data_IF_807603813489
#
_entry.id   IF_807603813489
#
_cell.length_a   1.000
_cell.length_b   1.000
_cell.length_c   1.000
_cell.angle_alpha   90.00
_cell.angle_beta   90.00
_cell.angle_gamma   90.00
#
_symmetry.space_group_name_H-M   'P 1'
#
loop_
_entity.id
_entity.type
_entity.pdbx_description
1 polymer ?
#
# COMPACT_ATOMS: atom_id res chain seq x y z
N UNK A 1 -16.91 -6.37 -18.34
CA UNK A 1 -16.01 -5.84 -18.45
C UNK A 1 -14.98 -5.56 -17.28
N UNK A 2 -13.65 -5.12 -17.58
CA UNK A 2 -13.13 -5.17 -16.59
C UNK A 2 -13.36 -3.98 -16.19
N UNK A 3 -13.52 -3.60 -14.56
CA UNK A 3 -13.64 -2.07 -14.05
C UNK A 3 -11.72 -1.87 -13.67
N UNK A 4 -11.96 -1.25 -14.25
CA UNK A 4 -10.07 -0.55 -14.41
C UNK A 4 -9.94 -0.22 -13.01
N UNK A 5 -8.88 0.21 -12.35
CA UNK A 5 -8.41 0.15 -10.91
C UNK A 5 -8.83 1.85 -10.91
N UNK A 6 -9.81 2.02 -9.84
CA UNK A 6 -10.55 3.29 -9.82
C UNK A 6 -9.17 4.55 -9.26
N UNK A 7 -9.29 5.30 -9.79
CA UNK A 7 -8.49 6.72 -9.54
C UNK A 7 -9.40 7.50 -8.67
N UNK A 8 -8.46 8.21 -7.97
CA UNK A 8 -8.65 9.19 -6.59
C UNK A 8 -8.53 10.65 -6.77
N UNK A 9 -8.64 11.62 -6.41
CA UNK A 9 -7.88 12.98 -6.33
C UNK A 9 -7.01 12.88 -5.15
N UNK A 10 -6.08 13.20 -5.44
CA UNK A 10 -4.33 12.98 -4.55
C UNK A 10 -4.01 14.88 -4.82
N UNK A 11 -3.76 15.22 -3.49
CA UNK A 11 -2.80 16.43 -4.02
C UNK A 11 -1.62 16.47 -3.48
N UNK A 12 -0.67 17.03 -3.75
CA UNK A 12 0.47 16.57 -3.63
C UNK A 12 0.84 17.81 -2.27
N UNK A 13 2.02 17.46 -1.28
CA UNK A 13 2.55 18.38 -0.43
C UNK A 13 3.48 19.43 -2.17
N UNK A 14 3.06 20.97 -1.69
CA UNK A 14 3.26 21.73 -2.22
C UNK A 14 3.15 22.28 -3.83
N UNK A 15 2.22 21.58 -4.26
CA UNK A 15 1.51 21.33 -5.59
C UNK A 15 0.03 22.41 -5.25
N UNK A 16 -0.59 23.20 -6.16
CA UNK A 16 -1.38 23.57 -6.22
C UNK A 16 -2.64 23.33 -7.07
N UNK A 17 -2.28 21.38 -7.39
CA UNK A 17 -3.46 21.21 -8.22
C UNK A 17 -3.43 19.80 -7.69
N UNK A 18 -4.76 19.23 -7.90
CA UNK A 18 -4.46 17.44 -7.42
C UNK A 18 -4.44 17.17 -8.79
N UNK A 19 -3.96 15.62 -8.54
CA UNK A 19 -3.84 14.44 -9.86
C UNK A 19 -4.24 13.36 -9.22
N UNK A 20 -4.98 12.43 -10.27
CA UNK A 20 -6.26 11.51 -10.56
C UNK A 20 -4.83 10.32 -10.24
N UNK A 21 -4.66 9.60 -8.90
CA UNK A 21 -3.39 8.49 -8.94
C UNK A 21 -4.54 7.44 -8.60
N UNK A 22 -4.21 6.17 -9.02
CA UNK A 22 -4.48 4.55 -8.42
C UNK A 22 -5.13 5.24 -6.66
N UNK A 23 -6.40 4.33 -6.33
CA UNK A 23 -6.90 4.30 -5.31
C UNK A 23 -5.71 3.40 -4.55
N UNK A 24 -4.90 2.30 -5.05
CA UNK A 24 -3.98 1.33 -3.97
C UNK A 24 -2.71 2.50 -3.78
N UNK A 25 -2.32 3.66 -4.47
CA UNK A 25 -0.90 4.57 -4.27
C UNK A 25 -1.68 5.12 -3.68
N UNK A 26 -2.68 5.95 -3.25
CA UNK A 26 -3.34 6.58 -2.48
C UNK A 26 -3.47 6.06 -1.04
N UNK A 27 -3.66 4.53 -1.21
CA UNK A 27 -3.73 4.31 0.57
C UNK A 27 -2.69 3.23 1.01
N UNK A 28 -1.41 3.18 -0.17
CA UNK A 28 0.08 3.21 0.67
C UNK A 28 0.14 4.19 1.14
N UNK A 29 0.47 5.41 0.71
CA UNK A 29 0.79 6.68 1.35
C UNK A 29 0.21 6.89 3.03
N UNK A 30 -1.33 6.27 2.65
CA UNK A 30 -1.54 6.37 4.39
C UNK A 30 -1.25 5.08 5.29
N UNK A 31 -0.15 4.19 4.70
CA UNK A 31 0.78 2.78 5.24
C UNK A 31 -0.94 1.75 5.21
N UNK A 32 -1.34 1.54 4.48
CA UNK A 32 -2.20 0.48 4.10
C UNK A 32 -1.31 -0.37 3.37
N UNK A 33 -1.53 -1.62 3.58
CA UNK A 33 -0.61 -2.94 2.93
C UNK A 33 -1.89 -3.73 2.12
N UNK A 34 -1.36 -4.23 1.16
CA UNK A 34 -2.62 -5.29 0.66
C UNK A 34 -1.63 -6.51 0.39
N UNK A 35 -1.76 -7.56 1.24
CA UNK A 35 -1.40 -9.11 0.86
C UNK A 35 -3.13 -9.79 -0.06
N UNK A 36 -3.01 -10.15 -0.94
CA UNK A 36 -3.71 -10.16 -2.30
C UNK A 36 -3.50 -11.58 -2.84
N UNK A 37 -2.28 -12.17 -2.47
CA UNK A 37 -1.75 -13.67 -3.19
C UNK A 37 -1.19 -14.09 -2.17
N UNK A 38 -0.99 -15.72 -2.75
CA UNK A 38 0.25 -16.65 -2.36
C UNK A 38 1.05 -16.01 -2.11
N UNK A 39 1.50 -16.31 -0.38
CA UNK A 39 2.59 -15.97 0.20
C UNK A 39 4.20 -17.19 0.19
N UNK A 40 5.03 -16.34 -0.42
CA UNK A 40 6.27 -16.66 -0.61
C UNK A 40 7.02 -16.00 -0.36
N UNK A 41 8.53 -16.63 0.16
CA UNK A 41 10.11 -16.18 0.65
C UNK A 41 9.99 -14.73 -0.11
N UNK A 42 9.59 -14.52 -1.29
CA UNK A 42 10.08 -12.91 -1.85
C UNK A 42 9.16 -12.27 -1.61
N UNK A 43 7.73 -12.32 -1.83
CA UNK A 43 6.47 -11.61 -1.08
C UNK A 43 6.69 -11.10 0.06
N UNK A 44 7.04 -12.19 1.00
CA UNK A 44 6.93 -11.98 2.49
C UNK A 44 8.65 -11.00 3.15
N UNK A 45 9.27 -11.18 1.95
CA UNK A 45 10.73 -10.24 2.06
C UNK A 45 10.53 -9.16 2.22
N UNK A 46 9.45 -8.94 1.15
CA UNK A 46 9.45 -7.42 0.88
C UNK A 46 7.85 -6.55 1.44
N UNK A 47 7.01 -7.57 1.92
CA UNK A 47 5.99 -6.81 2.79
C UNK A 47 6.71 -6.50 4.26
N UNK A 48 8.42 -7.79 4.33
CA UNK A 48 8.79 -7.12 6.09
C UNK A 48 9.80 -5.27 5.34
N UNK A 49 10.20 -5.24 4.39
CA UNK A 49 11.20 -4.36 3.88
C UNK A 49 10.03 -2.84 4.38
N UNK A 50 8.71 -3.30 3.87
CA UNK A 50 7.84 -1.96 3.57
C UNK A 50 7.13 -1.34 4.87
N UNK A 51 6.90 -2.51 5.79
CA UNK A 51 7.03 -2.53 7.11
C UNK A 51 8.30 -1.95 8.26
N UNK A 52 9.20 -2.18 7.96
CA UNK A 52 10.37 -1.27 8.59
C UNK A 52 10.14 -0.05 7.94
N UNK A 53 10.30 -0.36 7.20
CA UNK A 53 10.78 1.12 6.45
C UNK A 53 9.56 1.95 6.76
N UNK A 54 8.26 1.57 6.79
CA UNK A 54 7.40 2.61 7.36
C UNK A 54 6.91 3.23 8.68
N UNK A 55 8.11 2.21 9.57
CA UNK A 55 8.03 2.14 10.99
C UNK A 55 9.41 3.34 11.16
N UNK A 56 9.74 3.01 10.69
CA UNK A 56 11.65 3.93 10.42
C UNK A 56 11.30 5.15 10.02
N UNK A 57 10.64 5.50 9.31
CA UNK A 57 9.46 7.08 8.90
C UNK A 57 8.46 7.58 9.91
N UNK A 58 8.07 6.37 10.82
CA UNK A 58 7.04 7.23 11.70
C UNK A 58 6.38 6.26 12.27
N UNK A 59 7.29 6.00 14.01
CA UNK A 59 7.06 4.41 14.75
C UNK A 59 5.81 4.66 15.23
N UNK A 60 5.43 6.02 15.38
CA UNK A 60 3.97 6.63 16.44
C UNK A 60 2.99 6.50 15.54
N UNK A 61 2.83 5.92 14.22
CA UNK A 61 2.04 5.88 13.34
C UNK A 61 1.39 4.37 12.93
N UNK A 62 0.25 4.06 12.79
CA UNK A 62 -0.10 2.57 12.70
C UNK A 62 0.22 2.08 11.22
N UNK A 63 0.59 0.89 11.19
CA UNK A 63 0.44 -0.14 9.70
C UNK A 63 -0.74 -0.73 9.68
N UNK A 64 -1.58 -0.60 8.52
CA UNK A 64 -2.37 -1.77 8.34
C UNK A 64 -1.94 -2.44 7.10
N UNK A 65 -2.18 -3.67 7.75
CA UNK A 65 -2.52 -5.39 6.85
C UNK A 65 -3.32 -5.67 6.54
N UNK A 66 -4.09 -5.73 5.52
CA UNK A 66 -5.35 -5.86 5.09
C UNK A 66 -5.07 -7.81 4.17
N UNK A 67 -5.35 -8.35 4.49
CA UNK A 67 -5.08 -10.33 4.11
C UNK A 67 -6.08 -10.79 3.60
N UNK A 68 -5.98 -11.15 2.07
CA UNK A 68 -7.12 -12.04 1.49
C UNK A 68 -5.79 -13.09 0.67
N UNK A 69 -5.07 -13.70 1.39
CA UNK A 69 -4.28 -14.65 0.92
C UNK A 69 -5.22 -15.86 1.01
N UNK A 70 -4.78 -17.52 0.48
CA UNK A 70 -5.10 -18.37 0.33
C UNK A 70 -4.04 -18.99 1.18
N UNK A 71 -2.76 -18.10 2.05
CA UNK A 71 -1.48 -19.12 2.66
C UNK A 71 -0.10 -19.35 1.84
N UNK A 72 0.12 -19.94 2.13
CA UNK A 72 1.49 -20.49 1.39
C UNK A 72 2.85 -21.47 2.22
N UNK A 73 3.57 -21.38 1.50
CA UNK A 73 4.93 -21.85 1.73
C UNK A 73 6.19 -20.84 2.41
#
# INVERSE_FOLDING_TARGET
>A
MPIGVPKVPYQMPGQPYSDWINIYDRLYRERIIFLGREVNDSLANQIIAIMLYLDSEDSGKPIYLYINSPGGS
#
